data_IF_880894128038
#
_entry.id   IF_880894128038
#
_cell.length_a   1.000
_cell.length_b   1.000
_cell.length_c   1.000
_cell.angle_alpha   90.00
_cell.angle_beta   90.00
_cell.angle_gamma   90.00
#
_symmetry.space_group_name_H-M   'P 1'
#
loop_
_entity.id
_entity.type
_entity.pdbx_description
1 polymer ?
#
# COMPACT_ATOMS: atom_id res chain seq x y z
N UNK A 1 0.99 17.81 2.96
CA UNK A 1 0.07 17.88 1.66
C UNK A 1 1.17 17.51 0.56
N UNK A 2 2.16 17.87 0.36
CA UNK A 2 3.53 17.18 -0.92
C UNK A 2 3.79 15.83 -0.96
N UNK A 3 3.76 15.20 0.87
CA UNK A 3 4.28 13.60 0.72
C UNK A 3 2.98 12.56 0.31
N UNK A 4 1.65 13.16 0.68
CA UNK A 4 0.47 11.83 0.31
C UNK A 4 0.85 11.74 -1.39
N UNK A 5 0.71 13.21 -1.92
CA UNK A 5 0.64 13.17 -3.18
C UNK A 5 1.86 12.04 -4.22
N UNK A 6 2.82 12.38 -3.29
CA UNK A 6 4.45 11.87 -3.56
C UNK A 6 4.00 10.19 -3.67
N UNK A 7 3.37 9.59 -2.84
CA UNK A 7 3.11 8.05 -2.47
C UNK A 7 1.93 7.49 -3.45
N UNK A 8 1.13 8.74 -3.02
CA UNK A 8 -0.19 7.69 -4.24
C UNK A 8 0.66 7.89 -5.80
N UNK A 9 1.49 8.80 -6.48
CA UNK A 9 2.41 8.77 -7.44
C UNK A 9 2.89 7.26 -7.32
N UNK A 10 3.90 6.98 -6.91
CA UNK A 10 4.69 5.82 -6.46
C UNK A 10 3.83 4.51 -6.63
N UNK A 11 2.92 4.66 -6.28
CA UNK A 11 1.88 3.25 -6.23
C UNK A 11 1.44 3.19 -7.54
N UNK A 12 1.04 4.41 -7.82
CA UNK A 12 0.61 4.43 -9.11
C UNK A 12 1.62 4.24 -10.81
N UNK A 13 2.86 4.55 -10.08
CA UNK A 13 3.89 4.30 -10.81
C UNK A 13 4.18 2.44 -10.67
N UNK A 14 3.73 2.19 -9.73
CA UNK A 14 4.18 1.01 -9.69
C UNK A 14 3.01 -0.09 -10.30
N UNK A 15 1.85 -0.03 -10.19
CA UNK A 15 0.71 -0.30 -10.83
C UNK A 15 1.21 -0.76 -12.24
N UNK A 16 1.65 0.78 -12.47
CA UNK A 16 1.30 0.87 -14.15
C UNK A 16 2.64 0.22 -14.79
N UNK A 17 3.79 -0.03 -14.15
CA UNK A 17 5.00 -0.76 -14.45
C UNK A 17 4.52 -2.60 -14.95
N UNK A 18 2.81 -2.30 -14.52
CA UNK A 18 2.30 -4.02 -15.00
C UNK A 18 2.63 -5.25 -15.10
N UNK A 19 3.84 -5.09 -13.83
CA UNK A 19 4.56 -6.58 -13.68
C UNK A 19 3.14 -7.00 -12.32
N UNK A 20 2.78 -8.10 -12.64
CA UNK A 20 1.78 -9.25 -11.90
C UNK A 20 2.55 -9.39 -10.79
N UNK A 21 3.86 -8.58 -9.99
CA UNK A 21 4.61 -8.58 -8.97
C UNK A 21 3.57 -8.36 -7.55
N UNK A 22 4.18 -9.34 -6.46
CA UNK A 22 3.59 -9.40 -5.37
C UNK A 22 3.55 -7.83 -4.83
N UNK A 23 4.83 -6.77 -5.63
CA UNK A 23 4.77 -5.15 -4.91
C UNK A 23 3.32 -5.11 -6.03
N UNK A 24 3.36 -4.77 -7.07
CA UNK A 24 2.30 -4.12 -7.92
C UNK A 24 0.75 -4.71 -7.46
N UNK A 25 0.76 -6.15 -6.91
CA UNK A 25 -0.79 -6.49 -6.00
C UNK A 25 -1.04 -5.78 -5.29
N UNK A 26 0.01 -5.72 -4.49
CA UNK A 26 -0.29 -5.09 -2.79
C UNK A 26 -0.62 -3.56 -3.05
N UNK A 27 0.19 -2.79 -4.15
CA UNK A 27 -0.20 -1.61 -4.27
C UNK A 27 -1.57 -1.01 -4.52
N UNK A 28 -1.81 -2.05 -5.72
CA UNK A 28 -3.60 -2.32 -6.26
C UNK A 28 -4.37 -2.32 -4.80
N UNK A 29 -4.19 -3.09 -4.41
CA UNK A 29 -5.15 -3.69 -3.52
C UNK A 29 -5.52 -2.05 -2.07
N UNK A 30 -4.48 -1.77 -1.62
CA UNK A 30 -4.22 -0.33 -1.25
C UNK A 30 -4.81 0.42 -1.69
N UNK A 31 -4.41 0.89 -2.58
CA UNK A 31 -5.42 2.00 -3.28
C UNK A 31 -6.69 1.76 -3.59
N UNK A 32 -7.11 0.60 -3.88
CA UNK A 32 -8.34 0.16 -3.82
C UNK A 32 -9.32 0.41 -2.68
N UNK A 33 -8.53 0.32 -1.23
CA UNK A 33 -9.04 0.59 0.07
C UNK A 33 -9.25 1.44 0.76
N UNK A 34 -8.16 2.15 -0.31
CA UNK A 34 -8.06 4.42 -0.26
C UNK A 34 -9.29 4.69 -0.87
N UNK A 35 -9.86 4.10 -2.07
CA UNK A 35 -10.67 4.72 -2.86
C UNK A 35 -12.01 3.93 -2.49
N UNK A 36 -12.42 2.93 -2.11
CA UNK A 36 -13.57 2.54 -1.91
C UNK A 36 -13.90 2.38 -0.56
N UNK A 37 -13.45 2.25 0.46
CA UNK A 37 -13.74 2.26 1.69
C UNK A 37 -13.36 3.36 2.85
N UNK A 38 -14.44 4.50 2.75
CA UNK A 38 -13.98 5.67 4.01
C UNK A 38 -14.23 4.80 5.46
N UNK A 39 -13.37 3.34 5.73
CA UNK A 39 -13.32 2.67 6.96
C UNK A 39 -12.09 2.21 6.79
N UNK A 40 -11.24 2.53 7.89
CA UNK A 40 -9.83 2.52 8.53
C UNK A 40 -9.71 0.49 7.69
N UNK A 41 -8.63 0.17 7.58
CA UNK A 41 -7.91 -0.68 6.98
C UNK A 41 -6.73 -1.45 7.86
N UNK A 42 -6.71 -2.68 8.14
CA UNK A 42 -5.56 -3.17 8.47
C UNK A 42 -4.36 -4.37 7.65
N UNK A 43 -3.42 -3.82 8.31
CA UNK A 43 -2.23 -4.84 7.54
C UNK A 43 -2.81 -6.39 7.03
N UNK A 44 -3.58 -7.01 8.18
CA UNK A 44 -3.74 -8.15 7.75
C UNK A 44 -5.41 -8.43 6.57
N UNK A 45 -5.96 -7.10 6.53
CA UNK A 45 -6.90 -7.13 5.45
C UNK A 45 -6.08 -6.70 4.30
N UNK A 46 -5.38 -6.50 3.90
CA UNK A 46 -4.13 -6.07 2.71
C UNK A 46 -3.71 -7.27 2.32
N UNK A 47 -3.09 -8.07 3.27
CA UNK A 47 -2.94 -9.28 3.39
C UNK A 47 -3.31 -10.51 2.51
N UNK A 48 -4.49 -10.34 3.53
CA UNK A 48 -5.67 -11.55 2.92
C UNK A 48 -6.34 -10.94 1.38
N UNK A 49 -6.78 -9.80 1.00
CA UNK A 49 -7.11 -8.98 -0.18
C UNK A 49 -6.46 -8.93 -0.88
N UNK A 50 -5.19 -9.15 -0.83
CA UNK A 50 -3.74 -9.40 -1.95
C UNK A 50 -3.46 -10.76 -2.07
N UNK A 51 -3.72 -11.77 -1.41
CA UNK A 51 -3.27 -13.04 -1.41
C UNK A 51 -1.78 -13.66 -0.99
N UNK A 52 -1.51 -12.29 0.07
CA UNK A 52 0.20 -12.60 0.14
C UNK A 52 -0.11 -12.49 1.78
N UNK A 53 1.41 -12.58 2.21
CA UNK A 53 1.71 -12.51 4.14
C UNK A 53 1.64 -10.81 4.68
N UNK A 54 1.30 -11.09 5.44
CA UNK A 54 1.29 -9.48 6.73
C UNK A 54 3.54 -9.02 6.24
N UNK A 55 4.45 -10.40 6.13
CA UNK A 55 5.26 -9.97 6.19
C UNK A 55 5.80 -9.15 4.74
N UNK A 56 4.96 -9.94 3.52
CA UNK A 56 5.53 -9.23 2.27
C UNK A 56 4.48 -7.71 2.13
N UNK A 57 3.46 -7.95 2.85
CA UNK A 57 2.91 -6.57 2.54
C UNK A 57 4.40 -5.34 3.64
N UNK A 58 5.05 -5.58 4.59
CA UNK A 58 6.12 -5.16 5.73
C UNK A 58 6.96 -5.03 4.89
N UNK A 59 7.51 -6.19 3.99
CA UNK A 59 8.38 -5.70 2.95
C UNK A 59 8.36 -4.64 2.41
N UNK A 60 7.32 -4.89 1.35
CA UNK A 60 6.39 -3.74 0.48
C UNK A 60 6.56 -2.42 1.22
N UNK A 61 6.20 -2.23 2.62
CA UNK A 61 5.97 -0.67 3.09
C UNK A 61 7.28 -0.16 3.16
N UNK A 62 8.36 -1.19 3.39
CA UNK A 62 10.10 -1.11 3.49
C UNK A 62 10.46 -0.73 2.32
N UNK A 63 10.59 -1.48 1.13
CA UNK A 63 10.75 -0.64 -0.48
C UNK A 63 9.99 0.45 -0.41
N UNK A 64 9.07 1.24 0.09
CA UNK A 64 8.70 2.70 -0.19
C UNK A 64 9.55 3.46 0.55
N UNK A 65 10.53 2.88 1.43
CA UNK A 65 11.12 4.02 2.58
C UNK A 65 10.63 3.92 3.67
N UNK A 66 9.71 3.23 4.21
CA UNK A 66 8.90 3.44 5.27
C UNK A 66 9.91 2.53 6.47
N UNK A 67 9.55 2.33 8.09
CA UNK A 67 10.31 1.33 8.71
C UNK A 67 8.90 -0.20 8.65
N UNK A 68 7.83 0.15 8.40
CA UNK A 68 7.25 -0.70 8.29
C UNK A 68 5.52 0.09 8.01
N UNK A 69 4.49 -1.12 8.33
CA UNK A 69 3.25 -1.03 8.05
C UNK A 69 2.53 0.57 8.64
N UNK A 70 2.70 0.01 9.89
CA UNK A 70 2.19 1.53 10.95
C UNK A 70 2.37 2.45 10.48
N UNK A 71 3.83 3.03 10.18
CA UNK A 71 4.11 4.01 9.78
C UNK A 71 3.78 4.54 8.77
N UNK A 72 3.77 3.57 7.53
CA UNK A 72 3.17 3.72 6.15
C UNK A 72 1.33 4.31 5.89
N UNK A 73 0.48 3.81 7.45
CA UNK A 73 -0.05 3.99 7.39
C UNK A 73 -1.13 4.84 7.64
N UNK A 74 0.12 5.23 8.75
CA UNK A 74 -0.20 6.79 9.21
C UNK A 74 -0.22 8.17 8.61
N UNK A 75 0.89 7.47 7.47
CA UNK A 75 1.00 8.86 6.81
C UNK A 75 0.55 8.66 5.50
N UNK A 76 -0.22 7.68 5.09
CA UNK A 76 -0.38 7.53 3.45
C UNK A 76 -1.96 7.87 3.87
N UNK A 77 -2.71 6.64 4.89
CA UNK A 77 -3.73 6.30 4.98
C UNK A 77 -5.17 7.19 5.69
N UNK A 78 -4.21 8.07 7.42
CA UNK A 78 -4.53 8.68 8.34
C UNK A 78 -4.38 10.18 8.24
N UNK A 79 -3.65 10.60 6.91
CA UNK A 79 -3.45 11.91 6.97
C UNK A 79 -4.07 11.94 5.16
#
# INVERSE_FOLDING_TARGET
MQLKTNILEKLEVIINRNDDTVNGIIAQTILNFVKVSNENFIINDVAETSHTSVSSVTKFCKSLGFTGWKEFYIFFVMN
#
